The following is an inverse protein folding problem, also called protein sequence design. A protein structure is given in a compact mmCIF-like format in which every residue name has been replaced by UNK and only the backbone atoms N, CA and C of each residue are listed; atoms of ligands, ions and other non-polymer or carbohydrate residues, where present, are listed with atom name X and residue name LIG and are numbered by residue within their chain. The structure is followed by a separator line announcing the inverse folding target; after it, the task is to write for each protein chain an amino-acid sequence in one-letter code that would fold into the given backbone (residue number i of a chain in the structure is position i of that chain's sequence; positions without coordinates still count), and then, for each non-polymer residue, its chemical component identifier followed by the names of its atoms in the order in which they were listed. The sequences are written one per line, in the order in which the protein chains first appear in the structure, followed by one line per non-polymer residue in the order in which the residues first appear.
data_IF_761397932891
#
_entry.id   IF_761397932891
#
_cell.length_a   1.000
_cell.length_b   1.000
_cell.length_c   1.000
_cell.angle_alpha   90.00
_cell.angle_beta   90.00
_cell.angle_gamma   90.00
#
_symmetry.space_group_name_H-M   'P 1'
#
loop_
_entity.id
_entity.type
_entity.pdbx_description
1 polymer ?
#
# COMPACT_ATOMS: atom_id res chain seq x y z
N UNK A 1 -11.04 -23.20 -11.41
CA UNK A 1 -12.09 -22.84 -11.33
C UNK A 1 -11.99 -20.95 -10.58
N UNK A 2 -13.23 -20.24 -11.19
CA UNK A 2 -12.79 -18.98 -11.33
C UNK A 2 -13.47 -18.98 -9.80
N UNK A 3 -12.73 -17.46 -9.24
CA UNK A 3 -13.18 -17.17 -8.49
C UNK A 3 -14.19 -16.65 -7.93
N UNK A 4 -15.59 -16.90 -7.12
CA UNK A 4 -16.46 -15.92 -6.67
C UNK A 4 -16.79 -15.20 -5.83
N UNK A 5 -15.71 -15.09 -4.89
CA UNK A 5 -15.51 -14.39 -3.34
C UNK A 5 -13.72 -14.29 -3.34
N UNK A 6 -13.70 -12.71 -3.57
CA UNK A 6 -12.29 -12.38 -2.67
C UNK A 6 -12.12 -11.40 -1.77
N UNK A 7 -11.58 -12.06 -0.67
CA UNK A 7 -11.55 -11.42 0.42
C UNK A 7 -10.32 -10.16 0.40
N UNK A 8 -10.65 -9.22 0.60
CA UNK A 8 -9.25 -7.98 0.88
C UNK A 8 -9.55 -7.19 2.80
N UNK A 9 -8.39 -6.48 2.58
CA UNK A 9 -7.98 -5.95 3.81
C UNK A 9 -8.96 -5.15 3.67
N UNK A 10 -8.65 -4.28 5.20
CA UNK A 10 -9.89 -3.13 5.42
C UNK A 10 -11.21 -2.93 5.93
N UNK A 11 -11.70 -1.92 6.18
CA UNK A 11 -13.37 -2.29 6.22
C UNK A 11 -14.44 -1.78 5.23
N UNK A 12 -15.47 -2.11 5.45
CA UNK A 12 -16.41 -1.08 4.76
C UNK A 12 -16.07 -0.16 4.42
N UNK A 13 -15.96 0.55 2.94
CA UNK A 13 -16.11 2.24 2.55
C UNK A 13 -14.40 2.28 2.19
N UNK A 14 -13.63 1.36 2.70
CA UNK A 14 -11.74 1.23 2.71
C UNK A 14 -11.91 1.45 0.81
N UNK A 15 -10.41 2.43 0.34
CA UNK A 15 -10.34 2.28 -0.64
C UNK A 15 -9.84 0.89 -1.21
N UNK A 16 -9.50 -0.18 -0.64
CA UNK A 16 -9.60 -1.13 -1.51
C UNK A 16 -11.06 -1.61 -1.53
N UNK A 17 -12.00 -1.73 -0.86
CA UNK A 17 -12.84 -2.02 -1.33
C UNK A 17 -13.90 -1.59 -2.74
N UNK A 18 -13.70 -0.11 -2.19
CA UNK A 18 -13.90 0.45 -3.84
C UNK A 18 -13.18 0.56 -4.79
N UNK A 19 -12.19 -0.09 -5.30
CA UNK A 19 -11.66 0.07 -6.33
C UNK A 19 -11.34 -1.36 -6.71
N UNK A 20 -11.32 -2.27 -5.93
CA UNK A 20 -11.51 -3.68 -6.35
C UNK A 20 -13.31 -4.32 -6.27
N UNK A 21 -14.06 -3.80 -5.98
CA UNK A 21 -15.12 -4.08 -6.22
C UNK A 21 -15.63 -3.70 -7.48
N UNK A 22 -15.08 -2.05 -7.30
CA UNK A 22 -15.23 -1.57 -8.97
C UNK A 22 -14.92 -2.38 -10.62
N UNK A 23 -13.14 -2.98 -9.83
CA UNK A 23 -12.37 -3.63 -11.05
C UNK A 23 -13.32 -5.06 -11.26
N UNK A 24 -13.59 -5.66 -10.18
CA UNK A 24 -14.34 -6.89 -10.27
C UNK A 24 -15.97 -6.75 -10.27
N UNK A 25 -16.73 -5.83 -10.57
CA UNK A 25 -17.74 -6.16 -10.98
C UNK A 25 -18.48 -6.73 -11.67
N UNK A 26 -19.60 -7.54 -11.47
CA UNK A 26 -19.91 -8.81 -12.38
C UNK A 26 -19.04 -9.93 -12.37
N UNK A 27 -17.76 -9.97 -11.98
CA UNK A 27 -17.41 -11.37 -11.95
C UNK A 27 -17.38 -12.09 -10.69
N UNK A 28 -16.66 -11.14 -9.56
CA UNK A 28 -16.82 -11.70 -8.12
C UNK A 28 -17.73 -10.86 -7.16
N UNK A 29 -17.97 -11.63 -6.10
CA UNK A 29 -18.33 -10.55 -5.00
C UNK A 29 -16.80 -10.29 -3.98
N UNK A 30 -16.86 -9.30 -3.77
CA UNK A 30 -15.62 -8.83 -2.68
C UNK A 30 -16.02 -8.23 -1.56
N UNK A 31 -15.65 -8.97 -0.40
CA UNK A 31 -15.92 -9.02 1.15
C UNK A 31 -14.43 -8.13 1.99
N UNK A 32 -14.59 -7.47 2.80
CA UNK A 32 -13.33 -6.80 3.62
C UNK A 32 -13.60 -7.91 4.51
N UNK A 33 -12.67 -8.10 5.02
CA UNK A 33 -11.77 -9.20 6.68
C UNK A 33 -11.41 -8.67 7.64
N UNK A 34 -11.01 -7.26 7.42
CA UNK A 34 -10.18 -6.57 8.29
C UNK A 34 -8.71 -6.43 8.57
N UNK A 35 -7.86 -7.20 9.42
CA UNK A 35 -6.71 -7.25 8.97
C UNK A 35 -5.88 -7.96 8.46
N UNK A 36 -4.94 -8.38 7.95
CA UNK A 36 -4.52 -9.37 7.20
C UNK A 36 -4.14 -10.64 8.25
N UNK A 37 -3.98 -10.15 9.28
CA UNK A 37 -3.97 -11.66 10.33
C UNK A 37 -4.96 -12.88 10.65
N UNK A 38 -4.53 -13.69 9.85
CA UNK A 38 -5.46 -14.92 10.04
C UNK A 38 -6.42 -14.91 8.73
N UNK A 39 -6.15 -13.97 7.88
CA UNK A 39 -7.31 -13.88 6.44
C UNK A 39 -6.78 -15.62 5.97
N UNK A 40 -5.71 -16.04 5.94
CA UNK A 40 -5.11 -17.62 5.22
C UNK A 40 -5.99 -18.69 5.41
N UNK A 41 -6.18 -18.38 7.10
CA UNK A 41 -7.26 -19.38 7.94
C UNK A 41 -8.59 -19.00 7.56
N UNK A 42 -9.08 -17.88 7.29
CA UNK A 42 -11.05 -17.74 7.00
C UNK A 42 -10.96 -18.52 5.58
N UNK A 43 -9.95 -17.70 4.48
CA UNK A 43 -10.19 -18.07 2.86
C UNK A 43 -10.23 -19.59 3.61
N UNK A 44 -9.68 -20.59 4.26
CA UNK A 44 -9.31 -22.03 4.26
C UNK A 44 -10.89 -22.35 4.76
N UNK A 45 -11.54 -21.90 5.78
CA UNK A 45 -12.33 -22.10 6.82
C UNK A 45 -13.80 -22.40 5.50
N UNK A 46 -13.61 -20.82 5.01
CA UNK A 46 -14.66 -20.41 3.20
C UNK A 46 -14.67 -21.96 2.59
N UNK A 47 -13.35 -21.79 1.66
CA UNK A 47 -13.32 -22.96 1.24
C UNK A 47 -14.05 -24.28 1.53
N UNK A 48 -13.96 -25.03 2.86
CA UNK A 48 -14.69 -25.93 3.01
C UNK A 48 -15.81 -26.03 3.02
N UNK A 49 -16.24 -24.87 3.13
CA UNK A 49 -18.24 -25.17 3.02
C UNK A 49 -18.58 -23.97 1.47
N UNK A 50 -17.85 -23.73 0.98
CA UNK A 50 -17.74 -23.07 -0.62
C UNK A 50 -16.94 -23.56 -1.91
N UNK A 51 -15.91 -24.86 -1.60
CA UNK A 51 -15.15 -24.82 -2.09
C UNK A 51 -14.65 -24.03 -2.87
N UNK A 52 -13.23 -24.22 -3.99
CA UNK A 52 -12.21 -23.50 -4.10
C UNK A 52 -12.22 -22.14 -5.14
N UNK A 53 -12.97 -21.72 -4.90
CA UNK A 53 -13.83 -20.22 -4.91
C UNK A 53 -13.67 -19.29 -4.42
N UNK A 54 -13.11 -19.31 -3.19
CA UNK A 54 -12.77 -18.23 -2.70
C UNK A 54 -11.42 -18.07 -2.39
N UNK A 55 -10.70 -16.75 -2.36
CA UNK A 55 -9.34 -16.11 -2.58
C UNK A 55 -9.28 -15.03 -1.96
N UNK A 56 -8.14 -14.45 -1.24
CA UNK A 56 -7.81 -13.54 -0.89
C UNK A 56 -6.91 -12.65 -1.40
N UNK A 57 -6.71 -11.22 -1.21
CA UNK A 57 -5.72 -9.88 -1.87
C UNK A 57 -5.62 -9.42 -0.72
N UNK A 58 -3.83 -9.11 -0.55
CA UNK A 58 -3.28 -8.42 0.68
C UNK A 58 -2.57 -7.32 -0.65
N UNK A 59 -2.45 -6.03 0.60
CA UNK A 59 -1.45 -5.36 -0.03
C UNK A 59 0.45 -6.01 -0.14
N UNK A 60 1.22 -5.34 -0.75
CA UNK A 60 2.48 -5.65 -0.80
C UNK A 60 2.95 -5.30 0.09
N UNK A 61 2.77 -4.78 1.24
CA UNK A 61 3.77 -4.35 2.15
C UNK A 61 4.97 -4.10 2.37
N UNK A 62 5.72 -3.53 3.29
CA UNK A 62 7.62 -3.74 3.78
C UNK A 62 7.85 -4.45 3.00
N UNK A 63 8.68 -5.18 1.95
CA UNK A 63 8.96 -5.88 1.93
C UNK A 63 10.69 -6.04 2.18
N UNK A 64 11.27 -7.32 2.55
CA UNK A 64 12.89 -6.83 3.36
C UNK A 64 14.14 -7.50 1.89
N UNK A 65 13.76 -8.13 0.91
CA UNK A 65 14.19 -8.17 -0.11
C UNK A 65 12.71 -8.08 -1.20
N UNK A 66 13.43 -6.72 -1.89
CA UNK A 66 12.80 -6.20 -2.70
C UNK A 66 12.62 -6.66 -4.12
N UNK A 67 11.91 -6.54 -5.26
CA UNK A 67 12.11 -6.99 -6.93
C UNK A 67 11.55 -5.85 -7.48
N UNK A 68 12.03 -5.60 -8.67
CA UNK A 68 11.37 -4.93 -10.02
C UNK A 68 10.52 -5.05 -9.90
N UNK A 69 8.91 -4.10 -10.19
CA UNK A 69 7.92 -4.59 -10.51
C UNK A 69 7.82 -5.17 -12.15
N UNK A 70 6.88 -6.34 -11.66
CA UNK A 70 6.62 -6.95 -12.86
C UNK A 70 5.04 -6.96 -13.74
N UNK A 71 4.05 -6.07 -12.94
CA UNK A 71 3.16 -5.18 -13.39
C UNK A 71 2.12 -6.07 -13.06
N UNK A 72 1.84 -7.58 -12.25
CA UNK A 72 1.64 -8.55 -11.97
C UNK A 72 1.31 -8.47 -10.54
N UNK A 73 -0.24 -9.27 -10.06
CA UNK A 73 -0.30 -9.53 -8.40
C UNK A 73 0.52 -10.70 -8.04
N UNK A 74 1.57 -10.68 -7.06
CA UNK A 74 2.47 -11.74 -6.53
C UNK A 74 1.56 -12.80 -6.41
N UNK A 75 1.80 -14.08 -6.40
CA UNK A 75 0.86 -15.71 -5.68
C UNK A 75 1.24 -15.40 -4.17
N UNK A 76 -0.12 -15.15 -3.34
CA UNK A 76 0.04 -15.39 -2.24
C UNK A 76 0.40 -17.17 -1.90
N UNK A 77 0.71 -17.68 -1.57
CA UNK A 77 0.98 -19.03 -1.02
C UNK A 77 1.30 -19.30 0.51
N UNK A 78 0.80 -20.30 1.56
CA UNK A 78 1.48 -20.87 2.36
C UNK A 78 3.04 -21.70 1.98
N UNK A 79 3.96 -21.62 3.00
CA UNK A 79 5.13 -22.52 2.77
C UNK A 79 5.40 -23.64 2.13
N UNK A 80 4.45 -24.38 2.20
CA UNK A 80 3.84 -25.75 1.52
C UNK A 80 2.83 -25.96 0.23
N UNK A 81 2.78 -24.55 -0.18
CA UNK A 81 2.55 -24.38 -1.50
C UNK A 81 1.19 -24.29 -1.60
N UNK A 82 0.40 -24.30 -0.63
CA UNK A 82 -1.12 -24.06 -0.89
C UNK A 82 -1.42 -22.31 -0.68
N UNK A 83 -1.94 -21.95 -2.41
CA UNK A 83 -2.68 -21.11 -2.57
C UNK A 83 -3.43 -20.37 -2.18
N UNK A 84 -3.48 -18.57 -1.34
CA UNK A 84 -4.52 -18.32 -0.66
C UNK A 84 -5.35 -17.47 -1.46
N UNK A 85 -4.09 -16.67 -2.40
CA UNK A 85 -4.33 -16.12 -3.90
C UNK A 85 -3.38 -14.96 -4.25
N UNK A 86 -3.42 -13.50 -3.49
CA UNK A 86 -2.76 -12.59 -4.35
C UNK A 86 -1.99 -11.52 -3.10
N UNK A 87 -1.38 -10.96 -3.75
CA UNK A 87 -0.59 -9.91 -2.91
C UNK A 87 -0.38 -8.93 -4.04
N UNK A 88 -0.29 -7.42 -4.00
CA UNK A 88 -0.31 -6.41 -4.70
C UNK A 88 1.46 -6.43 -5.12
N UNK A 89 1.73 -5.92 -5.69
CA UNK A 89 3.13 -5.57 -6.18
C UNK A 89 3.70 -3.89 -5.50
N UNK A 90 2.53 -3.26 -5.31
CA UNK A 90 2.72 -1.86 -4.51
C UNK A 90 2.19 -2.17 -3.36
N UNK A 91 2.66 -1.66 -2.38
CA UNK A 91 3.16 -1.29 -0.80
C UNK A 91 1.58 -1.06 -0.51
N UNK A 92 0.24 -0.38 -0.91
CA UNK A 92 -0.62 -0.60 -0.51
C UNK A 92 -1.45 0.21 -1.89
N UNK A 93 -3.09 -0.06 -1.65
CA UNK A 93 -3.45 0.71 -2.48
C UNK A 93 -3.47 1.96 -3.02
N UNK A 94 -3.46 2.72 -1.97
CA UNK A 94 -3.02 4.21 -2.28
C UNK A 94 -2.37 4.59 -3.38
N UNK A 95 -0.99 3.82 -3.41
CA UNK A 95 -0.36 3.78 -4.25
C UNK A 95 -0.94 3.98 -5.85
N UNK A 96 -1.87 3.68 -5.89
CA UNK A 96 -2.90 3.89 -7.45
C UNK A 96 -3.29 4.40 -7.32
N UNK A 97 -3.84 5.52 -6.75
CA UNK A 97 -4.66 7.04 -6.40
C UNK A 97 -3.42 7.80 -6.49
N UNK A 98 -2.64 7.35 -6.90
CA UNK A 98 -1.59 8.56 -6.87
C UNK A 98 -0.44 8.55 -8.23
N UNK A 99 -1.29 7.66 -8.88
CA UNK A 99 -0.53 6.88 -10.19
C UNK A 99 -1.29 8.09 -11.31
N UNK A 100 -0.53 9.32 -12.35
CA UNK A 100 -0.97 10.30 -13.25
C UNK A 100 -1.94 10.00 -14.06
N UNK A 101 -1.53 8.79 -14.47
CA UNK A 101 -2.90 7.60 -15.38
C UNK A 101 -4.29 7.43 -15.13
N UNK A 102 -4.49 6.99 -13.77
CA UNK A 102 -5.54 6.91 -12.73
C UNK A 102 -5.71 8.25 -12.53
N UNK A 103 -5.21 9.22 -11.62
CA UNK A 103 -6.07 10.26 -11.48
C UNK A 103 -6.36 11.45 -12.01
N UNK A 104 -5.75 11.21 -13.78
CA UNK A 104 -6.28 11.77 -15.19
C UNK A 104 -7.69 11.14 -15.17
N UNK A 105 -7.48 10.21 -15.41
CA UNK A 105 -8.67 9.25 -15.74
C UNK A 105 -10.00 9.62 -14.53
N UNK A 106 -9.48 9.34 -13.57
CA UNK A 106 -10.86 9.90 -12.66
C UNK A 106 -11.19 10.96 -12.06
N UNK A 107 -10.71 12.17 -12.69
CA UNK A 107 -10.84 13.73 -12.52
C UNK A 107 -11.07 14.38 -13.56
N UNK A 108 -10.66 14.33 -15.22
CA UNK A 108 -11.04 14.07 -16.41
C UNK A 108 -10.33 15.71 -16.50
N UNK A 109 -11.28 16.87 -16.70
CA UNK A 109 -11.00 18.23 -16.77
C UNK A 109 -10.47 18.87 -15.10
N UNK A 110 -10.73 18.32 -14.08
CA UNK A 110 -10.29 18.57 -12.54
C UNK A 110 -8.89 17.75 -12.79
N UNK A 111 -8.71 17.29 -13.14
CA UNK A 111 -7.10 16.42 -13.04
C UNK A 111 -5.91 18.11 -13.12
N UNK A 112 -5.23 17.84 -11.90
CA UNK A 112 -3.95 18.66 -12.21
C UNK A 112 -3.10 18.19 -13.53
N UNK A 113 -2.21 19.49 -13.98
CA UNK A 113 -1.74 19.06 -15.06
C UNK A 113 -0.52 18.26 -14.39
N UNK A 114 -0.70 17.40 -16.20
CA UNK A 114 0.74 16.16 -15.47
C UNK A 114 1.88 16.20 -15.31
N UNK A 115 2.80 17.00 -15.38
CA UNK A 115 4.16 17.38 -15.50
C UNK A 115 4.39 17.99 -13.89
N UNK A 116 3.61 19.08 -13.63
CA UNK A 116 3.35 19.73 -11.99
C UNK A 116 3.25 18.59 -10.94
N UNK A 117 1.89 17.65 -11.24
CA UNK A 117 1.57 16.92 -10.75
C UNK A 117 2.70 15.40 -10.35
N UNK A 118 3.70 15.12 -11.98
CA UNK A 118 4.44 14.17 -11.34
C UNK A 118 6.12 15.41 -10.76
N UNK A 119 6.30 16.14 -10.68
CA UNK A 119 7.60 16.82 -10.33
C UNK A 119 7.13 16.77 -8.73
N UNK A 120 5.65 17.48 -8.69
CA UNK A 120 5.39 17.61 -6.25
C UNK A 120 5.27 16.15 -6.57
N UNK A 121 5.32 14.43 -7.06
CA UNK A 121 4.94 13.68 -6.68
C UNK A 121 6.65 13.20 -6.53
N UNK A 122 7.74 13.36 -7.27
CA UNK A 122 9.19 13.23 -7.41
C UNK A 122 9.56 14.15 -6.33
N UNK A 123 8.90 15.33 -5.73
CA UNK A 123 9.34 16.04 -4.48
C UNK A 123 9.10 14.84 -3.48
N UNK A 124 7.47 14.60 -3.24
CA UNK A 124 7.32 14.01 -2.08
C UNK A 124 8.30 12.66 -2.04
N UNK A 125 8.64 11.92 -2.71
CA UNK A 125 9.43 10.86 -2.99
C UNK A 125 10.60 10.97 -2.42
N UNK A 126 11.48 12.86 -2.57
CA UNK A 126 12.47 12.95 -2.33
C UNK A 126 12.41 13.26 -0.41
N UNK A 127 11.54 13.94 -0.22
CA UNK A 127 11.39 14.51 1.22
C UNK A 127 10.95 13.10 1.80
N UNK A 128 10.40 11.53 1.60
CA UNK A 128 10.20 11.17 2.69
C UNK A 128 11.42 9.70 2.24
N UNK A 129 12.13 9.87 1.32
CA UNK A 129 13.24 9.04 1.30
C UNK A 129 13.75 8.02 2.66
N UNK A 130 13.83 8.92 3.34
CA UNK A 130 14.59 8.25 4.74
C UNK A 130 13.65 7.61 5.14
N UNK A 131 12.58 8.40 5.69
CA UNK A 131 11.67 7.91 6.66
C UNK A 131 11.23 6.18 5.78
N UNK A 132 11.07 6.62 4.85
CA UNK A 132 10.84 4.90 4.38
C UNK A 132 11.90 3.65 4.57
N UNK A 133 13.33 4.36 4.54
CA UNK A 133 13.88 3.49 4.73
C UNK A 133 13.59 2.95 6.26
N UNK A 134 13.24 4.31 7.46
CA UNK A 134 13.13 3.81 8.69
C UNK A 134 11.76 2.69 9.01
N UNK A 135 10.47 3.04 8.12
CA UNK A 135 9.62 2.64 7.61
C UNK A 135 10.33 0.85 7.60
N UNK A 136 10.64 0.83 6.27
CA UNK A 136 11.29 -0.34 6.25
C UNK A 136 11.86 -1.72 7.29
N UNK A 137 13.15 -0.35 7.96
CA UNK A 137 13.64 -1.48 9.00
C UNK A 137 12.82 -1.84 10.17
N UNK A 138 11.68 -1.41 10.80
CA UNK A 138 10.66 -1.27 11.40
C UNK A 138 10.39 -2.45 11.31
N UNK A 139 9.89 -2.45 9.96
CA UNK A 139 9.18 -3.39 9.04
C UNK A 139 9.87 -5.04 9.39
N UNK A 140 10.67 -5.00 8.77
CA UNK A 140 11.68 -6.04 8.58
C UNK A 140 12.08 -6.78 10.09
N UNK A 141 12.21 -5.90 10.82
CA UNK A 141 12.67 -6.41 12.20
C UNK A 141 11.88 -6.65 13.38
N UNK A 142 9.90 -6.66 12.65
CA UNK A 142 8.87 -6.91 14.02
C UNK A 142 9.11 -8.51 13.82
N UNK A 143 9.01 -8.95 15.01
CA UNK A 143 8.79 -10.33 15.26
C UNK A 143 7.15 -10.75 15.00
N UNK A 144 7.02 -12.07 14.13
CA UNK A 144 5.50 -12.27 13.68
C UNK A 144 4.83 -12.18 14.70
N UNK A 145 3.50 -11.74 15.01
CA UNK A 145 2.06 -11.45 15.82
C UNK A 145 2.82 -11.07 17.01
N UNK A 146 3.68 -10.10 16.69
CA UNK A 146 3.67 -8.98 18.11
C UNK A 146 4.13 -7.85 17.30
N UNK A 147 3.56 -6.59 18.34
CA UNK A 147 3.61 -5.04 18.07
C UNK A 147 4.94 -4.78 17.67
N UNK A 148 4.98 -4.15 17.05
CA UNK A 148 6.20 -2.73 16.44
C UNK A 148 5.10 -2.31 15.06
N UNK A 149 4.95 -0.97 15.12
CA UNK A 149 4.38 -0.24 14.33
C UNK A 149 5.61 0.34 12.99
N UNK A 150 4.81 0.33 12.32
CA UNK A 150 5.88 0.62 11.20
C UNK A 150 6.27 2.17 10.72
N UNK A 151 5.30 2.94 11.35
CA UNK A 151 5.21 4.34 11.17
C UNK A 151 4.90 4.46 12.96
N UNK A 152 5.39 6.19 12.73
CA UNK A 152 5.36 7.08 13.52
C UNK A 152 5.55 8.35 13.34
N UNK A 153 5.50 9.49 14.86
CA UNK A 153 5.06 10.44 14.59
C UNK A 153 3.27 10.88 14.92
N UNK A 154 2.96 12.88 15.03
CA UNK A 154 1.95 13.02 15.38
C UNK A 154 0.69 11.41 14.52
N UNK A 155 -0.78 11.38 14.93
CA UNK A 155 -1.58 11.18 13.88
C UNK A 155 -2.01 12.11 13.16
N UNK A 156 -2.34 11.93 11.69
CA UNK A 156 -2.86 12.71 10.63
C UNK A 156 -3.97 12.45 10.29
N UNK A 157 -5.22 13.72 9.65
CA UNK A 157 -6.09 13.12 9.12
C UNK A 157 -7.22 12.44 9.82
N UNK A 158 -8.21 11.81 9.16
CA UNK A 158 -9.45 11.45 9.45
C UNK A 158 -9.11 9.89 9.79
N UNK A 159 -8.18 9.67 8.78
CA UNK A 159 -7.58 7.80 9.28
C UNK A 159 -6.57 7.79 10.37
N UNK A 160 -5.66 8.88 11.09
CA UNK A 160 -4.85 8.79 12.41
C UNK A 160 -3.77 8.38 11.66
N UNK A 161 -3.37 8.06 10.86
CA UNK A 161 -2.39 8.00 10.39
C UNK A 161 -0.63 8.50 10.80
N UNK A 162 -0.11 7.63 11.37
CA UNK A 162 1.25 7.96 12.08
C UNK A 162 2.27 8.58 10.72
N UNK A 163 2.52 10.26 11.40
CA UNK A 163 3.30 10.94 10.38
C UNK A 163 4.19 11.84 10.98
N UNK A 164 5.64 11.95 10.61
CA UNK A 164 6.43 13.00 11.69
C UNK A 164 6.58 14.39 10.80
N UNK A 165 6.80 15.36 11.56
CA UNK A 165 6.90 16.74 10.97
C UNK A 165 7.92 17.11 10.66
N UNK A 166 9.24 16.52 10.91
CA UNK A 166 10.27 16.01 10.11
C UNK A 166 11.06 14.83 9.84
N UNK A 167 11.35 14.68 8.70
CA UNK A 167 11.49 13.46 7.99
C UNK A 167 13.36 12.98 7.65
N UNK A 168 14.12 13.80 8.44
CA UNK A 168 15.46 13.79 8.00
C UNK A 168 15.98 12.42 8.97
N UNK A 169 17.37 11.94 8.67
CA UNK A 169 18.08 11.13 8.90
C UNK A 169 17.75 10.70 10.73
N UNK A 170 18.19 12.24 10.99
CA UNK A 170 18.36 12.27 12.67
C UNK A 170 17.56 11.53 13.73
N UNK A 171 15.70 12.56 12.46
CA UNK A 171 14.57 12.34 13.50
C UNK A 171 14.36 11.00 13.05
N UNK A 172 14.72 10.65 11.64
CA UNK A 172 14.16 8.76 11.38
C UNK A 172 14.59 7.90 12.84
N UNK A 173 16.09 8.31 13.00
CA UNK A 173 16.69 7.13 14.36
C UNK A 173 16.38 7.69 15.61
N UNK A 174 16.01 8.81 15.29
CA UNK A 174 15.47 8.75 17.06
C UNK A 174 13.96 8.11 17.04
N UNK A 175 12.98 8.18 15.65
CA UNK A 175 11.79 7.89 15.51
C UNK A 175 11.95 5.95 15.62
N UNK A 176 13.10 5.38 15.11
CA UNK A 176 13.24 4.29 15.07
C UNK A 176 13.02 3.37 16.96
N UNK A 177 14.29 4.52 18.19
CA UNK A 177 14.32 4.44 18.88
C UNK A 177 13.53 4.40 19.73
N UNK A 178 12.69 5.59 19.46
CA UNK A 178 11.31 5.81 20.33
C UNK A 178 10.61 4.36 19.88
N UNK A 179 10.16 3.95 18.52
CA UNK A 179 9.30 3.04 18.76
C UNK A 179 9.56 1.67 19.28
N UNK A 180 11.11 1.38 18.84
CA UNK A 180 11.73 -0.24 19.42
C UNK A 180 11.62 0.00 21.26
N UNK A 181 11.52 1.23 21.89
CA UNK A 181 11.68 1.71 23.59
C UNK A 181 10.11 1.19 24.31
N UNK A 182 9.58 2.09 23.24
CA UNK A 182 7.92 1.85 23.68
C UNK A 182 7.45 -0.05 23.35
N UNK A 183 7.93 -0.47 22.62
CA UNK A 183 7.50 -2.12 22.19
C UNK A 183 8.54 -2.99 22.89
N UNK A 184 9.32 -2.16 23.66
CA UNK A 184 10.87 -3.36 24.16
C UNK A 184 10.05 -4.50 24.98
N UNK A 185 9.04 -4.62 25.81
CA UNK A 185 8.49 -5.63 26.36
C UNK A 185 7.65 -6.70 25.90
N UNK A 186 7.31 -6.28 24.66
CA UNK A 186 6.57 -7.23 23.63
C UNK A 186 7.27 -8.33 22.76
N UNK A 187 7.84 -6.91 21.86
CA UNK A 187 9.42 -7.53 21.05
C UNK A 187 10.53 -8.39 21.28
N UNK A 188 11.46 -8.14 22.55
CA UNK A 188 13.02 -8.14 22.61
C UNK A 188 13.60 -7.91 21.46
N UNK A 189 13.59 -6.87 20.57
CA UNK A 189 14.32 -6.15 19.88
C UNK A 189 14.86 -5.01 20.28
N UNK A 190 16.39 -5.30 19.86
CA UNK A 190 17.47 -3.54 20.15
C UNK A 190 17.03 -3.22 19.23
N UNK A 191 17.18 -1.72 19.42
CA UNK A 191 17.37 -0.84 18.57
C UNK A 191 18.70 -0.58 17.71
N UNK A 192 19.49 -0.87 18.26
CA UNK A 192 20.73 -0.98 17.50
C UNK A 192 20.76 -1.94 16.17
N UNK A 193 19.90 -3.46 16.17
CA UNK A 193 19.60 -4.13 15.17
C UNK A 193 18.82 -3.58 14.14
N UNK A 194 17.89 -2.68 14.50
CA UNK A 194 16.72 -1.57 13.21
C UNK A 194 17.17 -0.89 12.76
N UNK A 195 18.42 0.11 13.78
CA UNK A 195 18.69 1.05 13.18
C UNK A 195 20.43 0.16 12.01
N UNK A 196 20.78 -0.48 12.51
CA UNK A 196 21.21 -1.54 11.20
C UNK A 196 20.97 -2.04 9.63
N UNK A 197 19.95 -2.09 10.20
CA UNK A 197 18.57 -2.56 9.40
C UNK A 197 18.57 -1.27 8.33
N UNK A 198 17.90 0.02 8.88
CA UNK A 198 17.91 1.33 8.35
C UNK A 198 18.75 1.80 7.37
N UNK A 199 20.75 1.41 8.32
CA UNK A 199 21.31 1.72 7.12
C UNK A 199 21.53 1.02 5.95
N UNK A 200 21.45 -0.40 6.00
CA UNK A 200 21.08 -0.82 4.80
C UNK A 200 20.40 -0.86 4.07
N UNK A 201 19.01 -0.36 4.10
CA UNK A 201 18.24 0.14 3.58
C UNK A 201 17.88 1.70 2.64
N UNK A 202 18.24 2.87 3.46
CA UNK A 202 18.55 3.68 3.41
C UNK A 202 19.42 3.93 1.93
N UNK A 203 20.52 3.48 1.43
CA UNK A 203 20.87 3.77 0.03
C UNK A 203 19.80 3.43 -1.07
N UNK A 204 18.89 2.15 -0.82
CA UNK A 204 17.91 1.51 -1.62
C UNK A 204 16.85 2.92 -2.01
N UNK A 205 16.43 4.03 -0.66
CA UNK A 205 15.30 4.61 -0.66
C UNK A 205 15.75 5.94 -1.37
N UNK A 206 17.58 6.30 -1.31
CA UNK A 206 17.78 7.91 -1.94
C UNK A 206 18.61 7.47 -3.44
N UNK A 207 18.67 8.73 -4.10
CA UNK A 207 18.94 8.44 -5.66
C UNK A 207 20.59 7.45 -5.47
N UNK A 208 20.96 6.96 -6.10
CA UNK A 208 20.28 5.71 -7.78
C UNK A 208 19.45 4.82 -7.04
N UNK A 209 19.17 4.46 -5.98
CA UNK A 209 18.60 3.04 -5.46
C UNK A 209 17.46 2.67 -6.04
N UNK A 210 17.23 1.50 -5.87
CA UNK A 210 16.09 0.79 -6.72
C UNK A 210 14.85 1.32 -6.34
N UNK A 211 14.70 1.02 -4.97
CA UNK A 211 12.99 1.52 -4.41
C UNK A 211 12.91 3.07 -4.67
N UNK A 212 13.72 3.63 -4.89
CA UNK A 212 13.66 5.50 -4.89
C UNK A 212 13.38 5.56 -6.44
N UNK A 213 13.86 4.70 -7.45
CA UNK A 213 13.38 4.67 -8.90
C UNK A 213 12.22 4.15 -9.28
N UNK A 214 11.27 3.28 -8.09
CA UNK A 214 10.57 2.81 -7.92
C UNK A 214 9.66 3.26 -7.39
N UNK A 215 9.78 4.19 -6.53
CA UNK A 215 9.15 4.65 -5.51
C UNK A 215 7.42 4.37 -5.64
N UNK A 216 6.71 4.57 -6.54
CA UNK A 216 5.10 4.34 -6.95
C UNK A 216 4.72 2.84 -6.38
N UNK A 217 5.91 1.97 -6.10
CA UNK A 217 5.10 0.58 -5.92
C UNK A 217 6.54 0.69 -4.35
N UNK A 218 7.15 0.64 -4.37
CA UNK A 218 8.20 0.27 -3.01
C UNK A 218 7.55 1.79 -1.72
N UNK A 219 7.34 2.95 -2.14
CA UNK A 219 7.31 3.62 -0.97
C UNK A 219 5.33 3.12 -0.21
N UNK A 220 5.51 3.51 0.75
CA UNK A 220 3.53 4.14 1.34
C UNK A 220 2.92 5.19 0.83
N UNK A 221 2.33 4.93 -0.17
CA UNK A 221 0.81 5.63 -0.58
C UNK A 221 0.24 6.99 0.28
N UNK A 222 0.07 6.54 1.45
CA UNK A 222 -0.47 7.52 2.57
C UNK A 222 0.55 8.35 3.02
N UNK A 223 1.71 8.03 3.32
CA UNK A 223 3.26 8.82 3.44
C UNK A 223 3.41 9.77 2.33
N UNK A 224 3.01 9.68 0.79
CA UNK A 224 3.17 10.12 -0.25
C UNK A 224 2.06 11.09 -0.47
N UNK A 225 1.26 10.52 0.05
CA UNK A 225 -0.21 11.32 -0.06
C UNK A 225 -0.16 12.81 1.14
N UNK A 226 1.06 12.45 2.11
CA UNK A 226 0.80 13.54 3.46
C UNK A 226 1.94 14.71 3.54
N UNK A 227 3.02 13.81 2.47
CA UNK A 227 4.06 14.57 1.71
C UNK A 227 3.85 15.68 0.54
N UNK A 228 2.68 14.84 -0.18
CA UNK A 228 2.03 16.23 -1.05
C UNK A 228 0.84 17.27 -0.60
N UNK A 229 0.49 16.75 1.02
CA UNK A 229 -0.52 17.71 1.69
C UNK A 229 -0.89 19.24 1.33
N UNK A 230 0.27 19.61 1.73
CA UNK A 230 0.61 21.05 0.95
C UNK A 230 -0.01 21.91 -0.36
N UNK A 231 0.54 21.07 -1.62
CA UNK A 231 0.53 21.06 -2.75
C UNK A 231 -0.96 21.07 -3.29
N UNK A 232 -1.25 19.75 -2.66
CA UNK A 232 -2.86 19.25 -2.35
C UNK A 232 -4.05 20.43 -2.21
N UNK A 233 -3.21 21.28 -1.31
CA UNK A 233 -3.94 22.71 -0.81
C UNK A 233 -3.67 23.71 -2.00
N UNK A 234 -2.49 24.06 -2.32
CA UNK A 234 -2.31 25.48 -2.74
C UNK A 234 -2.91 25.07 -4.35
N UNK A 235 -3.06 23.52 -5.05
CA UNK A 235 -3.53 23.52 -6.10
C UNK A 235 -5.50 23.35 -5.72
N UNK A 236 -5.96 23.63 -4.44
CA UNK A 236 -7.72 23.18 -4.54
C UNK A 236 -8.55 22.27 -4.82
N UNK A 237 -7.35 20.97 -4.22
CA UNK A 237 -8.01 20.07 -3.65
C UNK A 237 -8.14 19.92 -2.36
N UNK A 238 -7.97 20.80 -1.37
CA UNK A 238 -8.46 20.83 -0.09
C UNK A 238 -7.78 19.45 0.86
N UNK A 239 -6.43 18.92 0.25
CA UNK A 239 -5.45 18.01 1.11
C UNK A 239 -5.52 17.35 0.62
N UNK A 240 -4.83 16.65 1.54
CA UNK A 240 -4.57 15.09 0.73
C UNK A 240 -5.53 14.19 0.97
N UNK A 241 -6.11 13.85 1.86
CA UNK A 241 -7.66 12.74 1.93
C UNK A 241 -8.61 13.38 1.26
N UNK A 242 -8.73 14.38 1.11
CA UNK A 242 -9.75 14.84 -0.04
C UNK A 242 -9.40 14.65 -1.16
N UNK A 243 -8.23 14.80 -1.62
CA UNK A 243 -7.74 14.42 -2.74
C UNK A 243 -7.88 13.23 -3.34
N UNK A 244 -7.54 12.29 -2.19
CA UNK A 244 -8.02 10.50 -2.20
C UNK A 244 -9.01 10.20 -2.52
N UNK A 245 -9.98 10.86 -1.98
CA UNK A 245 -11.39 10.75 -2.10
C UNK A 245 -12.04 11.50 -3.51
N UNK A 246 -11.63 12.33 -3.61
CA UNK A 246 -11.90 12.75 -5.06
C UNK A 246 -11.65 11.84 -6.38
N UNK A 247 -10.43 11.07 -5.98
CA UNK A 247 -10.02 10.24 -7.18
C UNK A 247 -10.98 8.77 -6.79
N UNK A 248 -11.01 8.23 -6.03
CA UNK A 248 -11.76 7.02 -5.61
C UNK A 248 -13.06 7.58 -6.14
N UNK A 249 -14.03 8.56 -5.59
CA UNK A 249 -15.19 8.59 -6.40
C UNK A 249 -15.09 8.84 -7.73
N UNK A 250 -14.08 9.38 -8.46
CA UNK A 250 -13.71 9.49 -9.88
C UNK A 250 -13.91 7.75 -10.75
N UNK A 251 -13.07 7.11 -9.79
CA UNK A 251 -12.99 5.59 -10.22
C UNK A 251 -14.15 4.71 -10.21
N UNK A 252 -14.80 5.37 -8.95
CA UNK A 252 -15.99 4.45 -8.56
C UNK A 252 -17.14 4.98 -9.91
N UNK A 253 -17.61 6.32 -10.20
CA UNK A 253 -18.83 6.54 -10.76
C UNK A 253 -17.97 6.86 -12.62
N UNK A 254 -17.35 6.15 -13.07
CA UNK A 254 -16.78 6.22 -14.50
C UNK A 254 -17.55 5.13 -15.22
N UNK A 255 -17.79 5.20 -16.21
CA UNK A 255 -17.96 4.19 -17.08
C UNK A 255 -17.53 3.14 -18.20
N UNK A 256 -15.84 3.54 -17.99
CA UNK A 256 -14.75 3.59 -18.74
C UNK A 256 -14.64 1.43 -17.58
N UNK A 257 -13.84 0.86 -18.14
CA UNK A 257 -13.38 -0.56 -17.84
C UNK A 257 -12.17 0.12 -17.00
N UNK A 258 -11.81 0.09 -16.00
CA UNK A 258 -11.13 0.53 -15.00
C UNK A 258 -9.77 -0.55 -15.04
N UNK A 259 -10.09 -1.69 -15.56
CA UNK A 259 -8.89 -2.72 -15.48
C UNK A 259 -7.91 -2.29 -16.72
N UNK A 260 -8.06 -1.32 -17.85
CA UNK A 260 -7.48 -0.90 -18.81
C UNK A 260 -6.90 0.28 -18.48
N UNK A 261 -7.01 0.88 -16.99
CA UNK A 261 -6.29 2.08 -15.97
C UNK A 261 -4.45 1.36 -16.02
N UNK A 262 -4.67 0.23 -15.31
CA UNK A 262 -2.96 -0.16 -14.48
C UNK A 262 -3.15 -1.66 -15.07
N UNK A 263 -2.37 -2.14 -15.23
CA UNK A 263 -1.82 -3.29 -16.08
C UNK A 263 -2.15 -4.69 -14.93
N UNK A 264 -1.71 -3.86 -13.81
CA UNK A 264 -1.74 -5.03 -12.27
C UNK A 264 -3.21 -5.23 -12.14
N UNK A 265 -3.88 -4.13 -12.29
CA UNK A 265 -5.49 -4.61 -12.41
C UNK A 265 -6.09 -5.64 -13.71
N UNK A 266 -5.80 -5.44 -14.81
CA UNK A 266 -6.27 -6.30 -15.62
C UNK A 266 -5.39 -7.54 -15.31
N UNK A 267 -4.38 -7.72 -14.97
CA UNK A 267 -3.86 -8.85 -14.70
C UNK A 267 -4.26 -9.58 -13.70
N UNK A 268 -4.85 -8.73 -12.17
CA UNK A 268 -5.60 -9.52 -11.73
C UNK A 268 -6.86 -10.06 -12.03
N UNK A 269 -7.93 -9.04 -12.76
CA UNK A 269 -8.91 -9.71 -13.31
C UNK A 269 -8.88 -11.29 -13.92
N UNK A 270 -8.05 -11.33 -14.89
CA UNK A 270 -7.43 -12.30 -15.55
C UNK A 270 -7.20 -13.57 -14.54
N UNK A 271 -6.82 -13.40 -13.79
CA UNK A 271 -6.45 -14.06 -12.66
C UNK A 271 -7.10 -14.90 -11.99
N UNK A 272 -7.82 -13.59 -11.25
CA UNK A 272 -9.53 -14.50 -10.97
C UNK A 272 -10.38 -14.58 -11.29
N UNK A 273 -11.00 -14.76 -13.40
CA UNK A 273 -11.46 -15.53 -14.27
C UNK A 273 -11.06 -17.01 -14.47
N UNK A 274 -9.57 -16.89 -14.59
CA UNK A 274 -9.23 -18.17 -14.79
C UNK A 274 -8.77 -19.46 -13.75
N UNK A 275 -8.95 -18.50 -12.87
CA UNK A 275 -8.91 -19.59 -11.14
C UNK A 275 -7.72 -19.24 -10.47
N UNK A 276 -8.21 -20.08 -9.14
CA UNK A 276 -6.57 -20.19 -8.13
C UNK A 276 -6.21 -21.61 -8.50
#
# INVERSE_FOLDING_TARGET
MPVNLLLCEGGSGSPDIRIIGKLLAGLCQVSPEGGKYGMGSKIMAKRIVLGNVVAGILDGDFLKEWENPTRRPRVWQSGDGLRFGWCWERKEVENYLLEPVIVAKSLGNHAPDQNLYLQALEAARDRVADYQAARTALSANRKRFKNLPSSFGPERGKEKHPFPDVLDERHCREGIHTAVANHQADQRIQASDVINSYERFLPECRPPGVRYQHFRYAFAGKDLFLAMDDWFKEHGFHGAWAFREKVLIGIQRTTEDISTWEPEWDQLRKQIQSGI
#
